data_IF_542893071633
#
_entry.id   IF_542893071633
#
_cell.length_a   1.000
_cell.length_b   1.000
_cell.length_c   1.000
_cell.angle_alpha   90.00
_cell.angle_beta   90.00
_cell.angle_gamma   90.00
#
_symmetry.space_group_name_H-M   'P 1'
#
loop_
_entity.id
_entity.type
_entity.pdbx_description
1 polymer ?
#
# COMPACT_ATOMS: atom_id res chain seq x y z
N UNK A 1 6.89 -18.20 6.71
CA UNK A 1 6.79 -16.60 7.54
C UNK A 1 5.45 -16.37 7.26
N UNK A 2 4.79 -16.45 8.76
CA UNK A 2 3.34 -16.38 9.23
C UNK A 2 3.18 -15.03 8.72
N UNK A 3 1.61 -14.87 7.96
CA UNK A 3 0.88 -14.03 7.48
C UNK A 3 0.94 -12.79 8.43
N UNK A 4 1.90 -11.72 7.55
CA UNK A 4 2.31 -10.10 8.13
C UNK A 4 1.49 -9.14 8.93
N UNK A 5 -0.29 -9.82 8.51
CA UNK A 5 -1.45 -8.77 8.67
C UNK A 5 -2.78 -9.74 9.28
N UNK A 6 -2.99 -9.80 10.33
CA UNK A 6 -3.79 -10.87 11.18
C UNK A 6 -4.97 -9.93 10.68
N UNK A 7 -5.12 -8.96 11.07
CA UNK A 7 -6.18 -8.21 10.91
C UNK A 7 -6.25 -7.32 10.19
N UNK A 8 -7.33 -6.43 9.48
CA UNK A 8 -7.75 -5.46 8.55
C UNK A 8 -7.33 -3.67 9.37
N UNK A 9 -7.09 -3.24 8.29
CA UNK A 9 -6.89 -1.42 9.08
C UNK A 9 -7.78 -1.01 9.90
N UNK A 10 -9.12 -1.06 9.74
CA UNK A 10 -9.77 -0.97 10.39
C UNK A 10 -10.31 -1.42 12.08
N UNK A 11 -9.54 -2.48 11.74
CA UNK A 11 -9.79 -3.61 13.72
C UNK A 11 -8.25 -3.13 14.81
N UNK A 12 -6.97 -2.64 13.15
CA UNK A 12 -6.27 -2.34 14.09
C UNK A 12 -6.49 -0.64 14.48
N UNK A 13 -6.76 0.02 13.71
CA UNK A 13 -7.33 1.69 14.32
C UNK A 13 -7.90 1.44 15.19
N UNK A 14 -9.56 0.39 15.91
CA UNK A 14 -9.76 0.25 16.53
C UNK A 14 -8.87 -0.42 17.84
N UNK A 15 -8.00 -1.26 17.83
CA UNK A 15 -7.33 -1.72 19.00
C UNK A 15 -6.59 -0.07 19.32
N UNK A 16 -6.38 0.58 18.40
CA UNK A 16 -5.42 1.55 19.02
C UNK A 16 -6.25 2.66 19.56
N UNK A 17 -7.52 3.25 18.71
CA UNK A 17 -8.45 3.66 19.78
C UNK A 17 -8.67 3.24 21.37
N UNK A 18 -8.74 1.91 21.53
CA UNK A 18 -8.65 1.45 22.65
C UNK A 18 -7.86 1.50 23.66
N UNK A 19 -6.44 1.92 22.95
CA UNK A 19 -5.02 1.70 23.77
C UNK A 19 -4.75 2.89 24.39
N UNK A 20 -5.13 4.09 23.31
CA UNK A 20 -5.41 5.49 23.97
C UNK A 20 -6.13 5.50 24.80
N UNK A 21 -7.51 5.45 25.35
CA UNK A 21 -8.61 5.20 26.50
C UNK A 21 -7.91 4.57 27.59
N UNK A 22 -7.27 3.12 27.10
CA UNK A 22 -6.09 2.43 28.33
C UNK A 22 -5.02 3.57 28.94
N UNK A 23 -4.54 4.53 28.55
CA UNK A 23 -3.57 5.14 29.07
C UNK A 23 -2.36 4.28 28.64
N UNK A 24 -1.99 3.82 27.46
CA UNK A 24 -1.46 3.13 27.15
C UNK A 24 -1.11 1.67 27.47
N UNK A 25 -2.25 1.05 28.30
CA UNK A 25 -1.74 -0.37 28.91
C UNK A 25 -2.45 -1.32 27.87
N UNK A 26 -1.42 -2.40 27.02
CA UNK A 26 -2.18 -3.23 26.08
C UNK A 26 -2.92 -3.76 26.92
N UNK A 27 -2.97 -4.75 27.93
CA UNK A 27 -3.70 -5.69 28.65
C UNK A 27 -4.97 -5.10 28.95
N UNK A 28 -5.28 -3.37 29.26
CA UNK A 28 -6.54 -3.47 29.43
C UNK A 28 -7.22 -2.51 28.07
N UNK A 29 -6.69 -2.71 27.49
CA UNK A 29 -6.66 -1.73 26.01
C UNK A 29 -7.16 -3.00 24.97
N UNK A 30 -6.84 -4.40 25.50
CA UNK A 30 -7.37 -6.06 24.92
C UNK A 30 -9.10 -5.99 25.60
N UNK A 31 -8.48 -5.60 26.75
CA UNK A 31 -10.50 -6.05 27.84
C UNK A 31 -11.26 -4.80 27.07
N UNK A 32 -10.97 -3.50 27.09
CA UNK A 32 -11.52 -2.57 26.59
C UNK A 32 -12.61 -2.90 24.62
N UNK A 33 -11.51 -3.55 24.00
CA UNK A 33 -11.37 -3.86 22.83
C UNK A 33 -12.82 -5.25 22.89
N UNK A 34 -12.75 -6.09 23.23
CA UNK A 34 -13.42 -7.40 23.82
C UNK A 34 -15.09 -6.75 23.83
N UNK A 35 -15.11 -5.69 25.26
CA UNK A 35 -15.87 -5.35 25.42
C UNK A 35 -16.84 -4.78 24.39
N UNK A 36 -16.41 -3.61 24.24
CA UNK A 36 -16.83 -2.77 22.85
C UNK A 36 -17.09 -3.59 21.56
N UNK A 37 -16.47 -4.45 20.77
CA UNK A 37 -16.51 -5.41 19.76
C UNK A 37 -16.86 -6.57 20.19
N UNK A 38 -17.69 -7.20 20.70
CA UNK A 38 -18.23 -8.54 21.22
C UNK A 38 -18.20 -9.77 19.78
N UNK A 39 -18.67 -8.88 18.97
CA UNK A 39 -18.59 -9.95 17.93
C UNK A 39 -17.31 -9.65 17.08
N UNK A 40 -16.11 -9.29 17.07
CA UNK A 40 -15.44 -8.99 16.05
C UNK A 40 -14.37 -10.22 16.51
N UNK A 41 -13.56 -10.48 15.74
CA UNK A 41 -12.49 -11.16 15.86
C UNK A 41 -11.32 -10.50 16.88
N UNK A 42 -10.92 -11.44 17.99
CA UNK A 42 -10.21 -10.83 18.94
C UNK A 42 -9.10 -11.13 19.26
N UNK A 43 -7.88 -10.09 18.85
CA UNK A 43 -5.91 -10.77 19.69
C UNK A 43 -5.99 -11.67 20.71
N UNK A 44 -5.45 -12.84 20.29
CA UNK A 44 -5.25 -14.00 21.37
C UNK A 44 -4.36 -13.00 22.69
N UNK A 45 -2.81 -12.39 22.23
CA UNK A 45 -2.27 -11.20 22.66
C UNK A 45 -2.57 -10.02 22.68
N UNK A 46 -2.33 -9.34 23.82
CA UNK A 46 -2.19 -7.89 24.09
C UNK A 46 -0.89 -7.25 23.42
N UNK A 47 0.04 -7.84 22.83
CA UNK A 47 1.42 -7.36 22.76
C UNK A 47 1.36 -7.19 20.60
N UNK A 48 -0.38 -7.72 20.62
CA UNK A 48 0.17 -7.25 18.84
C UNK A 48 -1.08 -5.80 19.42
N UNK A 49 -1.59 -5.57 20.25
CA UNK A 49 -1.65 -4.04 19.63
C UNK A 49 -0.56 -2.92 20.17
N UNK A 50 0.41 -3.92 21.08
CA UNK A 50 1.64 -2.32 21.34
C UNK A 50 2.54 -2.78 20.01
N UNK A 51 2.45 -3.99 19.41
CA UNK A 51 3.22 -3.99 18.02
C UNK A 51 2.30 -3.17 16.97
N UNK A 52 1.32 -3.28 16.68
CA UNK A 52 0.44 -2.15 15.90
C UNK A 52 0.78 -0.75 16.10
N UNK A 53 0.93 -0.22 17.16
CA UNK A 53 1.57 1.08 17.66
C UNK A 53 2.84 1.38 16.89
N UNK A 54 3.81 0.24 17.62
CA UNK A 54 5.52 0.27 17.36
C UNK A 54 5.25 0.66 15.66
N UNK A 55 4.84 -0.03 14.69
CA UNK A 55 4.48 0.27 13.25
C UNK A 55 4.08 1.53 12.93
N UNK A 56 3.17 2.18 13.45
CA UNK A 56 2.51 3.38 13.37
C UNK A 56 3.72 4.76 13.82
N UNK A 57 4.70 4.16 14.61
CA UNK A 57 5.59 5.29 15.25
C UNK A 57 6.88 4.67 14.24
N UNK A 58 7.14 3.85 13.58
CA UNK A 58 8.15 3.18 12.78
C UNK A 58 7.95 4.01 11.39
N UNK A 59 6.33 4.59 11.32
CA UNK A 59 5.82 4.78 9.65
C UNK A 59 6.09 3.96 8.85
N UNK A 60 5.95 2.24 9.35
CA UNK A 60 5.72 0.89 8.73
C UNK A 60 4.12 0.47 8.85
N UNK A 61 3.28 0.09 7.70
CA UNK A 61 2.22 -0.61 7.34
C UNK A 61 1.79 -1.19 8.52
N UNK A 62 0.24 -0.96 8.95
CA UNK A 62 -0.14 -1.48 10.10
C UNK A 62 -1.27 -3.03 9.27
N UNK A 63 -1.82 -2.84 7.82
CA UNK A 63 -2.25 -3.61 7.56
C UNK A 63 -1.72 -3.88 6.08
N UNK A 64 -2.22 -5.24 5.42
CA UNK A 64 -1.71 -4.83 4.02
C UNK A 64 -1.76 -3.69 3.62
N UNK A 65 -1.44 -3.11 2.82
CA UNK A 65 -1.78 -2.51 1.58
C UNK A 65 -2.38 -2.93 0.84
N UNK A 66 -3.61 -2.85 0.52
CA UNK A 66 -4.33 -3.57 -0.71
C UNK A 66 -3.40 -2.66 -1.73
N UNK A 67 -3.05 -4.16 -2.89
CA UNK A 67 -1.88 -3.69 -3.83
C UNK A 67 -2.64 -2.75 -4.77
N UNK A 68 -2.43 -1.32 -4.49
CA UNK A 68 -3.50 -0.06 -5.49
C UNK A 68 -3.30 -0.46 -6.67
N UNK A 69 -4.29 -0.86 -7.25
CA UNK A 69 -4.11 -1.40 -8.46
C UNK A 69 -3.05 -0.47 -9.87
N UNK A 70 -1.96 1.05 -9.43
CA UNK A 70 -1.90 1.07 -10.17
C UNK A 70 -0.99 0.16 -10.71
N UNK A 71 -0.89 -0.33 -11.61
CA UNK A 71 -0.38 -1.27 -12.56
C UNK A 71 1.40 -0.41 -12.77
N UNK A 72 2.27 -0.97 -12.12
CA UNK A 72 3.22 -0.17 -11.94
C UNK A 72 4.02 -0.52 -13.43
N UNK A 73 4.27 0.82 -14.09
CA UNK A 73 5.07 0.61 -15.48
C UNK A 73 6.17 -0.16 -15.23
N UNK A 74 6.47 -1.00 -15.97
CA UNK A 74 7.76 -2.00 -15.76
C UNK A 74 8.97 -0.42 -15.76
N UNK A 75 10.04 -1.45 -14.90
CA UNK A 75 10.83 0.31 -14.67
C UNK A 75 11.74 0.64 -16.48
N UNK A 76 11.57 -0.82 -17.31
CA UNK A 76 12.33 -0.62 -18.50
C UNK A 76 11.49 -0.24 -19.58
N UNK A 77 10.30 -0.14 -19.16
CA UNK A 77 9.05 0.30 -20.21
C UNK A 77 9.31 1.90 -19.81
N UNK A 78 9.49 2.35 -18.68
CA UNK A 78 9.99 3.87 -18.08
C UNK A 78 11.02 4.62 -19.03
N UNK A 79 11.93 3.90 -18.81
CA UNK A 79 13.24 4.11 -19.27
C UNK A 79 12.74 4.32 -20.75
N UNK A 80 12.98 3.44 -21.33
CA UNK A 80 12.29 3.50 -23.05
C UNK A 80 11.79 4.76 -23.30
N UNK A 81 10.21 5.08 -22.69
CA UNK A 81 9.65 6.57 -22.54
C UNK A 81 10.50 7.50 -22.36
N UNK A 82 10.95 8.07 -21.47
CA UNK A 82 11.77 8.79 -20.85
C UNK A 82 12.65 9.00 -22.54
N UNK A 83 13.59 7.46 -22.74
CA UNK A 83 14.34 8.00 -23.82
C UNK A 83 14.33 8.46 -25.03
N UNK A 84 12.53 8.47 -25.62
CA UNK A 84 11.83 8.73 -26.45
C UNK A 84 11.32 10.49 -26.85
N UNK A 85 11.08 10.09 -25.23
CA UNK A 85 10.69 11.69 -25.31
C UNK A 85 11.99 12.60 -25.46
N UNK A 86 13.38 12.31 -24.56
CA UNK A 86 14.51 12.80 -24.40
C UNK A 86 14.99 13.16 -26.47
N UNK A 87 14.99 12.22 -27.11
CA UNK A 87 15.52 12.16 -28.68
C UNK A 87 14.12 13.15 -29.52
N UNK A 88 13.05 13.55 -29.10
CA UNK A 88 11.40 13.91 -29.89
C UNK A 88 11.06 14.53 -29.13
N UNK A 89 11.39 15.89 -27.94
CA UNK A 89 10.27 16.32 -27.14
C UNK A 89 9.15 17.14 -27.55
N UNK A 90 8.69 16.93 -28.91
CA UNK A 90 7.72 17.67 -29.55
C UNK A 90 6.79 16.23 -29.99
N UNK A 91 7.01 15.20 -29.71
CA UNK A 91 6.19 13.95 -30.25
C UNK A 91 4.93 14.13 -28.95
N UNK A 92 3.61 13.66 -29.66
CA UNK A 92 2.67 13.47 -28.58
C UNK A 92 2.66 12.39 -28.40
N UNK A 93 1.66 11.97 -27.46
CA UNK A 93 1.79 10.55 -26.17
C UNK A 93 1.44 9.52 -26.80
N UNK A 94 0.50 9.73 -28.27
CA UNK A 94 -0.17 8.38 -29.30
C UNK A 94 1.25 8.29 -29.91
N UNK A 95 2.15 9.07 -30.23
CA UNK A 95 2.85 9.05 -31.60
C UNK A 95 3.80 8.40 -31.11
N UNK A 96 4.33 8.36 -29.76
CA UNK A 96 5.56 8.06 -28.71
C UNK A 96 5.28 6.02 -28.45
N UNK A 97 3.84 6.32 -28.27
CA UNK A 97 3.50 4.56 -28.18
C UNK A 97 3.35 4.28 -29.57
N UNK A 98 3.15 4.05 -30.34
CA UNK A 98 3.22 3.84 -31.89
C UNK A 98 4.76 3.66 -32.12
N UNK A 99 5.88 4.83 -31.70
CA UNK A 99 7.22 4.41 -32.13
C UNK A 99 8.08 3.23 -31.26
N UNK A 100 7.25 3.21 -29.99
CA UNK A 100 7.98 2.19 -28.47
C UNK A 100 7.27 0.82 -29.11
N UNK A 101 5.71 0.79 -30.08
CA UNK A 101 5.49 -0.42 -30.50
C UNK A 101 6.09 -1.41 -31.90
N UNK A 102 6.70 -0.31 -32.77
CA UNK A 102 7.64 -0.21 -33.85
C UNK A 102 8.74 -0.85 -33.63
N UNK A 103 9.23 -0.49 -32.81
CA UNK A 103 10.76 -0.04 -32.63
C UNK A 103 11.29 -1.42 -31.58
N UNK A 104 10.48 -1.91 -30.84
CA UNK A 104 10.56 -2.44 -29.36
C UNK A 104 10.05 -3.76 -29.05
N UNK A 105 8.93 -4.13 -30.15
CA UNK A 105 7.85 -4.66 -30.08
C UNK A 105 7.11 -4.61 -28.82
N UNK A 106 6.89 -3.30 -28.04
CA UNK A 106 6.82 -3.15 -26.59
C UNK A 106 5.22 -2.83 -26.83
N UNK A 107 4.28 -3.02 -26.35
CA UNK A 107 2.57 -2.78 -26.63
C UNK A 107 2.36 -1.75 -25.58
N UNK A 108 3.20 -0.44 -25.44
CA UNK A 108 2.81 0.40 -24.52
C UNK A 108 1.06 1.41 -24.67
N UNK A 109 0.18 1.47 -23.79
CA UNK A 109 -0.66 2.06 -24.18
C UNK A 109 -0.27 3.71 -24.15
N UNK A 110 -0.86 4.63 -24.88
CA UNK A 110 -0.75 6.31 -25.19
C UNK A 110 -0.77 6.61 -23.22
N UNK A 111 -2.43 5.97 -22.54
CA UNK A 111 -2.38 6.70 -21.21
C UNK A 111 -0.96 6.10 -20.36
N UNK A 112 -0.40 4.79 -20.18
CA UNK A 112 0.79 4.76 -19.83
C UNK A 112 2.01 5.74 -19.89
N UNK A 113 2.08 6.47 -21.55
CA UNK A 113 2.89 7.03 -21.63
C UNK A 113 2.45 8.18 -21.01
N UNK A 114 1.25 9.09 -20.75
CA UNK A 114 0.95 10.21 -20.45
C UNK A 114 1.24 10.20 -18.70
N UNK A 115 1.71 8.66 -17.95
CA UNK A 115 1.94 8.54 -16.76
C UNK A 115 3.23 8.68 -16.61
N UNK A 116 4.42 8.47 -17.25
CA UNK A 116 5.32 8.35 -17.02
C UNK A 116 5.95 10.18 -17.39
#
# INVERSE_FOLDING_TARGET
MPNAYVYNAREYGNMLMCLGEARGNASHALRIYRERFPTARHPADSRLITAAFQRVLENRPIALVAAGGGSKVAVHSEERILDVVRRYPNLGTRSIAKLLRRRDGTSISYCTVHKV
#
